data_IF_403706752108
#
_entry.id   IF_403706752108
#
_cell.length_a   1.000
_cell.length_b   1.000
_cell.length_c   1.000
_cell.angle_alpha   90.00
_cell.angle_beta   90.00
_cell.angle_gamma   90.00
#
_symmetry.space_group_name_H-M   'P 1'
#
loop_
_entity.id
_entity.type
_entity.pdbx_description
1 polymer ?
#
# COMPACT_ATOMS: atom_id res chain seq x y z
N UNK A 1 -8.73 -5.35 -18.37
CA UNK A 1 -10.06 -6.64 -18.66
C UNK A 1 -9.59 -7.83 -19.07
N UNK A 2 -10.02 -8.91 -18.08
CA UNK A 2 -9.65 -10.36 -17.50
C UNK A 2 -10.45 -11.45 -18.26
N UNK A 3 -10.27 -12.66 -19.24
CA UNK A 3 -11.44 -13.73 -19.65
C UNK A 3 -10.58 -14.51 -19.03
N UNK A 4 -11.42 -15.52 -18.02
CA UNK A 4 -11.00 -16.48 -17.08
C UNK A 4 -10.66 -17.48 -18.08
N UNK A 5 -10.38 -17.87 -19.20
CA UNK A 5 -9.99 -18.84 -19.76
C UNK A 5 -8.80 -19.38 -20.59
N UNK A 6 -7.54 -17.81 -20.68
CA UNK A 6 -6.35 -18.09 -21.09
C UNK A 6 -4.92 -17.53 -19.76
N UNK A 7 -5.46 -18.33 -19.06
CA UNK A 7 -3.54 -18.51 -18.35
C UNK A 7 -3.05 -17.57 -18.10
N UNK A 8 -2.79 -16.89 -16.65
CA UNK A 8 -1.87 -16.51 -16.30
C UNK A 8 -0.15 -15.76 -16.74
N UNK A 9 -0.07 -16.64 -17.37
CA UNK A 9 1.28 -16.56 -18.02
C UNK A 9 0.89 -15.95 -19.48
N UNK A 10 -0.03 -15.70 -20.14
CA UNK A 10 -0.59 -14.21 -20.87
C UNK A 10 -0.05 -13.10 -20.85
N UNK A 11 -0.96 -13.00 -19.32
CA UNK A 11 -0.87 -11.43 -18.69
C UNK A 11 0.61 -11.27 -18.44
N UNK A 12 1.46 -12.07 -17.95
CA UNK A 12 2.92 -12.01 -17.45
C UNK A 12 3.35 -11.66 -18.87
N UNK A 13 3.49 -12.59 -19.89
CA UNK A 13 4.58 -11.86 -21.46
C UNK A 13 3.88 -10.58 -21.47
N UNK A 14 2.37 -10.24 -21.61
CA UNK A 14 2.03 -9.22 -22.19
C UNK A 14 2.33 -7.52 -21.25
N UNK A 15 2.79 -8.05 -19.55
CA UNK A 15 2.84 -7.00 -18.67
C UNK A 15 4.70 -7.27 -18.97
N UNK A 16 5.28 -7.58 -19.64
CA UNK A 16 6.80 -8.19 -19.01
C UNK A 16 7.57 -6.50 -20.04
N UNK A 17 8.10 -5.71 -19.02
CA UNK A 17 9.01 -4.66 -19.16
C UNK A 17 10.12 -5.47 -20.80
N UNK A 18 10.65 -4.54 -21.48
CA UNK A 18 11.51 -5.34 -22.53
C UNK A 18 12.84 -3.92 -21.93
N UNK A 19 13.96 -4.69 -21.54
CA UNK A 19 15.04 -3.77 -21.76
C UNK A 19 15.90 -3.34 -23.00
N UNK A 20 16.12 -1.86 -23.85
CA UNK A 20 16.43 -1.84 -24.55
C UNK A 20 18.04 -1.25 -24.44
N UNK A 21 18.97 -2.35 -24.72
CA UNK A 21 20.55 -2.07 -24.27
C UNK A 21 21.37 -0.60 -24.79
N UNK A 22 20.95 -0.56 -25.78
CA UNK A 22 21.30 0.82 -26.82
C UNK A 22 20.91 1.88 -25.71
N UNK A 23 19.93 1.94 -25.70
CA UNK A 23 19.15 3.41 -25.24
C UNK A 23 19.49 3.58 -23.39
N UNK A 24 19.38 2.24 -23.24
CA UNK A 24 18.87 1.71 -21.21
C UNK A 24 17.95 2.15 -21.23
N UNK A 25 17.13 2.19 -22.28
CA UNK A 25 15.57 2.41 -21.43
C UNK A 25 14.79 0.88 -21.08
N UNK A 26 13.17 1.20 -20.80
CA UNK A 26 12.58 -0.03 -20.76
C UNK A 26 11.07 0.31 -21.78
N UNK A 27 10.51 -0.29 -22.39
CA UNK A 27 9.39 0.26 -22.92
C UNK A 27 8.24 -1.46 -23.14
N UNK A 28 7.25 -1.19 -23.34
CA UNK A 28 6.54 -2.04 -23.65
C UNK A 28 6.60 -2.87 -24.46
N UNK A 29 5.90 -4.15 -24.26
CA UNK A 29 5.95 -5.52 -25.28
C UNK A 29 5.51 -4.46 -26.95
N UNK A 30 6.42 -5.16 -28.36
CA UNK A 30 5.54 -4.59 -29.16
C UNK A 30 4.23 -4.69 -29.65
N UNK A 31 3.53 -3.41 -29.92
CA UNK A 31 2.02 -3.30 -30.20
C UNK A 31 1.04 -3.38 -28.95
N UNK A 32 1.71 -2.82 -27.67
CA UNK A 32 1.42 -3.32 -26.52
C UNK A 32 1.35 -1.71 -25.85
N UNK A 33 0.39 -1.26 -25.50
CA UNK A 33 0.44 0.59 -25.06
C UNK A 33 -0.66 0.10 -23.74
N UNK A 34 0.35 -0.05 -22.14
CA UNK A 34 -0.38 0.26 -21.11
C UNK A 34 -0.62 1.47 -20.24
N UNK A 35 -1.60 1.77 -20.17
CA UNK A 35 -2.16 2.96 -19.47
C UNK A 35 -2.66 2.88 -18.43
N UNK A 36 -2.21 3.81 -17.14
CA UNK A 36 -2.82 4.14 -16.24
C UNK A 36 -4.01 5.01 -15.77
N UNK A 37 -4.99 5.07 -15.26
CA UNK A 37 -6.14 5.84 -15.09
C UNK A 37 -5.69 7.37 -13.98
N UNK A 38 -5.52 8.38 -14.07
CA UNK A 38 -5.17 9.36 -13.77
C UNK A 38 -6.57 10.21 -13.16
N UNK A 39 -6.63 10.25 -11.48
CA UNK A 39 -8.10 11.20 -11.04
C UNK A 39 -8.73 10.64 -10.45
N UNK A 40 -9.20 9.20 -11.01
CA UNK A 40 -9.68 7.92 -10.66
C UNK A 40 -9.48 7.16 -9.30
N UNK A 41 -10.08 7.10 -8.30
CA UNK A 41 -10.00 5.95 -7.02
C UNK A 41 -10.10 4.73 -6.78
N UNK A 42 -11.04 4.24 -8.04
CA UNK A 42 -11.62 3.00 -8.44
C UNK A 42 -10.08 2.15 -8.25
N UNK A 43 -9.27 2.21 -9.25
CA UNK A 43 -7.93 1.52 -9.58
C UNK A 43 -7.09 1.30 -7.89
N UNK A 44 -7.51 2.45 -6.96
CA UNK A 44 -6.28 1.84 -5.57
C UNK A 44 -7.67 1.42 -5.08
N UNK A 45 -8.39 1.61 -4.77
CA UNK A 45 -9.50 1.00 -3.99
C UNK A 45 -9.20 -0.88 -4.11
N UNK A 46 -9.38 -1.00 -5.65
CA UNK A 46 -9.67 -2.85 -6.19
C UNK A 46 -8.70 -2.67 -7.43
N UNK A 47 -7.81 -3.75 -6.92
CA UNK A 47 -6.67 -3.89 -7.66
C UNK A 47 -7.77 -5.49 -8.75
N UNK A 48 -8.46 -5.96 -8.40
CA UNK A 48 -8.77 -6.98 -9.48
C UNK A 48 -10.46 -6.27 -9.82
N UNK A 49 -10.71 -5.96 -11.59
CA UNK A 49 -11.96 -5.55 -11.52
C UNK A 49 -12.65 -7.10 -12.56
N UNK A 50 -13.25 -7.60 -11.71
CA UNK A 50 -13.97 -8.39 -12.73
C UNK A 50 -15.29 -8.70 -12.19
N UNK A 51 -16.43 -8.11 -13.26
CA UNK A 51 -17.76 -8.18 -12.91
C UNK A 51 -18.85 -7.10 -11.83
N UNK A 52 -17.95 -6.73 -10.88
CA UNK A 52 -19.02 -6.06 -10.27
C UNK A 52 -19.06 -6.53 -9.16
N UNK A 53 -18.89 -8.05 -8.96
CA UNK A 53 -18.93 -9.15 -7.60
C UNK A 53 -17.35 -9.38 -7.24
N UNK A 54 -16.61 -9.10 -7.83
CA UNK A 54 -15.50 -9.40 -6.98
C UNK A 54 -14.58 -7.98 -5.86
N UNK A 55 -14.87 -7.40 -6.09
CA UNK A 55 -14.50 -6.04 -5.30
C UNK A 55 -15.41 -6.44 -3.77
N UNK A 56 -16.42 -6.77 -3.89
CA UNK A 56 -17.69 -6.67 -3.27
C UNK A 56 -18.21 -7.75 -2.19
N UNK A 57 -18.34 -8.89 -3.35
CA UNK A 57 -18.63 -10.70 -2.82
C UNK A 57 -17.96 -11.14 -1.64
N UNK A 58 -18.56 -11.19 -0.44
CA UNK A 58 -18.22 -12.26 0.25
C UNK A 58 -18.19 -13.41 0.55
N UNK A 59 -18.72 -14.22 -0.88
CA UNK A 59 -19.08 -15.39 -1.36
C UNK A 59 -17.44 -15.67 -2.06
N UNK A 60 -16.50 -14.63 -2.88
CA UNK A 60 -15.76 -14.84 -3.52
C UNK A 60 -14.15 -16.09 -3.04
N UNK A 61 -14.49 -17.45 -2.99
CA UNK A 61 -13.10 -18.19 -2.59
C UNK A 61 -12.12 -17.72 -2.94
N UNK A 62 -11.97 -17.41 -4.13
CA UNK A 62 -10.96 -16.79 -4.98
C UNK A 62 -9.96 -15.86 -4.70
N UNK A 63 -10.45 -15.10 -3.64
CA UNK A 63 -9.32 -13.61 -3.90
C UNK A 63 -10.07 -13.00 -2.54
N UNK A 64 -9.52 -12.98 -1.08
CA UNK A 64 -9.88 -11.95 -0.31
C UNK A 64 -9.10 -10.80 -0.56
N UNK A 65 -8.50 -10.30 -1.16
CA UNK A 65 -7.12 -9.37 -1.25
C UNK A 65 -7.08 -8.82 -2.82
N UNK A 66 -8.00 -8.19 -3.27
CA UNK A 66 -8.38 -7.24 -4.25
C UNK A 66 -8.56 -6.17 -3.44
N UNK A 67 -9.17 -5.79 -2.69
CA UNK A 67 -9.37 -4.39 -1.92
C UNK A 67 -7.82 -4.11 -1.14
N UNK A 68 -7.51 -2.37 -1.25
CA UNK A 68 -6.09 -1.90 -0.77
C UNK A 68 -6.32 -0.86 -0.24
N UNK A 69 -6.91 0.34 -0.86
CA UNK A 69 -7.14 1.42 -0.53
C UNK A 69 -8.74 1.63 0.12
N UNK A 70 -9.48 0.61 -0.28
CA UNK A 70 -10.42 0.62 -0.23
C UNK A 70 -11.42 1.06 1.50
N UNK A 71 -10.77 0.90 2.65
CA UNK A 71 -10.90 0.90 4.22
C UNK A 71 -11.15 2.15 4.30
N UNK A 72 -9.76 2.88 3.70
CA UNK A 72 -9.39 3.88 3.24
C UNK A 72 -10.12 5.46 2.94
N UNK A 73 -10.14 4.99 1.83
CA UNK A 73 -11.10 6.11 1.16
C UNK A 73 -12.58 5.97 1.81
N UNK A 74 -13.29 4.54 2.15
CA UNK A 74 -14.65 4.68 2.34
C UNK A 74 -14.64 5.29 4.09
N UNK A 75 -13.55 5.48 4.81
CA UNK A 75 -13.08 6.28 6.13
C UNK A 75 -13.46 7.52 5.53
N UNK A 76 -12.39 8.03 4.73
CA UNK A 76 -12.53 9.28 4.16
C UNK A 76 -13.63 10.12 4.07
N UNK A 77 -14.51 9.13 3.28
CA UNK A 77 -15.70 9.40 2.70
C UNK A 77 -16.84 9.37 3.76
N UNK A 78 -17.00 8.48 4.42
CA UNK A 78 -18.27 8.47 5.75
C UNK A 78 -17.71 9.21 6.99
N UNK A 79 -17.02 8.87 7.31
CA UNK A 79 -16.69 9.73 8.82
C UNK A 79 -16.06 11.47 8.79
N UNK A 80 -15.42 11.81 7.39
CA UNK A 80 -14.93 12.96 7.27
C UNK A 80 -15.13 14.05 6.06
N UNK A 81 -16.41 13.15 5.42
CA UNK A 81 -17.16 14.46 4.79
C UNK A 81 -16.42 14.57 3.45
N UNK A 82 -15.03 13.37 2.92
CA UNK A 82 -14.33 14.10 1.89
C UNK A 82 -15.66 13.23 0.58
N UNK A 83 -15.22 13.96 -0.60
CA UNK A 83 -15.90 13.45 -1.81
C UNK A 83 -14.80 13.45 -3.17
N UNK A 84 -15.23 12.00 -3.66
CA UNK A 84 -14.67 11.84 -4.83
C UNK A 84 -14.44 12.96 -6.20
N UNK A 85 -13.34 13.07 -6.22
CA UNK A 85 -13.18 13.94 -7.59
C UNK A 85 -13.11 15.60 -7.06
N UNK A 86 -13.58 15.37 -5.98
CA UNK A 86 -13.54 17.05 -5.45
C UNK A 86 -12.38 17.20 -4.36
N UNK A 87 -12.26 16.60 -3.18
CA UNK A 87 -10.79 16.92 -2.29
C UNK A 87 -10.59 15.33 -1.89
N UNK A 88 -10.86 14.30 -2.46
CA UNK A 88 -10.37 13.34 -2.76
C UNK A 88 -10.20 12.85 -4.18
N UNK A 89 -8.42 12.90 -4.76
CA UNK A 89 -8.26 12.13 -6.33
C UNK A 89 -7.03 11.03 -6.29
N UNK A 90 -7.35 10.48 -7.06
CA UNK A 90 -6.43 9.15 -6.76
C UNK A 90 -5.75 9.40 -8.15
N UNK A 91 -4.44 8.80 -7.62
CA UNK A 91 -2.69 9.04 -8.65
C UNK A 91 -2.31 7.91 -8.66
N UNK A 92 -3.04 7.28 -9.44
CA UNK A 92 -2.22 5.58 -9.71
C UNK A 92 -1.69 5.82 -10.80
N UNK A 93 -0.60 5.24 -11.05
CA UNK A 93 0.93 5.04 -11.93
C UNK A 93 1.47 3.77 -12.26
N UNK A 94 2.42 3.64 -13.32
CA UNK A 94 2.61 2.39 -13.71
C UNK A 94 3.55 1.74 -12.92
N UNK A 95 3.39 0.78 -12.11
CA UNK A 95 4.36 0.73 -11.01
C UNK A 95 5.14 -0.01 -11.51
N UNK A 96 5.53 -0.77 -12.72
CA UNK A 96 6.21 -1.59 -12.80
C UNK A 96 7.65 -0.76 -13.18
N UNK A 97 7.42 0.48 -13.28
CA UNK A 97 8.72 1.67 -13.37
C UNK A 97 9.09 2.65 -12.29
N UNK A 98 10.17 2.45 -11.52
CA UNK A 98 10.78 3.34 -10.77
C UNK A 98 10.85 5.00 -10.88
N UNK A 99 10.45 5.84 -10.15
CA UNK A 99 10.07 7.71 -10.35
C UNK A 99 11.63 7.58 -11.15
N UNK A 100 12.66 6.75 -10.91
CA UNK A 100 14.23 7.71 -11.54
C UNK A 100 14.38 7.35 -12.90
N UNK A 101 13.22 6.62 -13.52
CA UNK A 101 13.24 5.80 -14.85
C UNK A 101 12.81 6.83 -15.92
N UNK A 102 13.39 7.42 -16.40
CA UNK A 102 13.06 8.36 -17.61
C UNK A 102 12.39 7.93 -18.89
N UNK A 103 11.07 7.49 -18.62
CA UNK A 103 10.02 7.16 -19.90
C UNK A 103 8.83 8.55 -19.88
N UNK A 104 8.73 8.91 -20.98
CA UNK A 104 7.50 9.83 -21.46
C UNK A 104 6.58 9.97 -20.50
N UNK A 105 5.80 8.42 -19.97
CA UNK A 105 4.77 8.01 -19.41
C UNK A 105 5.23 8.69 -17.57
N UNK A 106 6.19 8.48 -17.34
CA UNK A 106 6.10 9.07 -15.88
C UNK A 106 6.18 10.62 -15.87
N UNK A 107 6.91 10.97 -17.10
CA UNK A 107 6.78 12.88 -16.99
C UNK A 107 5.18 12.80 -17.00
N UNK A 108 4.35 12.53 -17.72
CA UNK A 108 3.05 12.67 -18.31
C UNK A 108 2.32 12.69 -16.83
N UNK A 109 2.89 11.46 -15.78
CA UNK A 109 2.17 11.45 -15.08
C UNK A 109 2.63 12.57 -13.77
N UNK A 110 3.67 12.83 -13.30
CA UNK A 110 4.09 13.95 -12.82
C UNK A 110 3.79 15.58 -13.16
N UNK A 111 3.76 15.76 -14.56
CA UNK A 111 3.24 16.78 -14.96
C UNK A 111 1.53 16.85 -14.35
N UNK A 112 0.66 15.77 -14.92
CA UNK A 112 -0.36 15.18 -13.98
C UNK A 112 -0.84 15.48 -12.43
N UNK A 113 0.16 15.06 -11.88
CA UNK A 113 -0.33 14.92 -10.63
C UNK A 113 0.26 16.56 -10.32
N UNK A 114 1.25 17.43 -10.57
CA UNK A 114 1.31 18.72 -10.43
C UNK A 114 0.64 19.34 -10.78
N UNK A 115 -0.41 19.30 -12.00
CA UNK A 115 -1.76 20.34 -12.90
C UNK A 115 -2.74 19.89 -11.59
N UNK A 116 -2.93 18.44 -11.23
CA UNK A 116 -4.13 18.30 -10.29
C UNK A 116 -3.86 18.94 -9.09
N UNK A 117 -2.97 18.88 -7.96
CA UNK A 117 -2.07 19.63 -7.30
C UNK A 117 -2.73 21.05 -7.56
N UNK A 118 -2.33 21.89 -7.92
CA UNK A 118 -2.24 23.39 -8.25
C UNK A 118 -4.22 23.39 -8.82
N UNK A 119 -4.67 22.69 -9.55
CA UNK A 119 -6.20 22.79 -9.81
C UNK A 119 -7.15 22.73 -8.09
N UNK A 120 -6.71 21.62 -7.71
CA UNK A 120 -7.24 20.88 -6.38
C UNK A 120 -7.42 22.77 -5.36
N UNK A 121 -5.84 22.85 -4.69
CA UNK A 121 -5.51 23.88 -4.96
C UNK A 121 -6.66 25.08 -5.13
N UNK A 122 -6.64 25.40 -6.17
CA UNK A 122 -7.09 26.44 -6.59
C UNK A 122 -8.55 26.63 -6.14
N UNK A 123 -9.26 25.10 -6.47
CA UNK A 123 -10.71 25.28 -6.23
C UNK A 123 -10.83 24.83 -4.55
N UNK A 124 -10.34 24.22 -3.95
CA UNK A 124 -10.76 24.06 -2.45
C UNK A 124 -9.85 25.23 -1.61
N UNK A 125 -9.47 26.25 -1.79
CA UNK A 125 -8.85 27.50 -1.14
C UNK A 125 -7.55 26.51 -0.16
N UNK A 126 -7.37 25.66 -0.40
CA UNK A 126 -6.47 24.65 0.60
C UNK A 126 -5.35 24.29 0.46
N UNK A 127 -4.30 24.09 0.90
CA UNK A 127 -3.05 22.91 0.03
C UNK A 127 -3.05 21.50 0.40
N UNK A 128 -2.45 21.70 -0.90
CA UNK A 128 -2.73 19.54 -0.84
C UNK A 128 -2.04 18.67 0.34
N UNK A 129 -2.19 17.82 0.59
CA UNK A 129 -2.14 16.66 1.44
C UNK A 129 -1.77 15.07 0.76
N UNK A 130 -0.64 14.82 0.56
CA UNK A 130 -0.88 13.28 -0.32
C UNK A 130 -0.41 12.14 0.41
N UNK A 131 -1.41 11.05 0.41
CA UNK A 131 -0.75 10.08 0.92
C UNK A 131 -0.38 8.73 0.37
N UNK A 132 0.69 8.15 0.33
CA UNK A 132 1.61 7.66 -0.50
C UNK A 132 1.67 6.11 0.71
N UNK A 133 1.47 5.12 -0.02
CA UNK A 133 1.86 3.60 0.45
C UNK A 133 3.08 2.62 -0.06
N UNK A 134 4.18 2.18 0.80
CA UNK A 134 4.89 1.68 0.19
C UNK A 134 5.99 2.24 -0.58
N UNK A 135 6.47 1.74 -1.69
CA UNK A 135 6.75 2.11 -2.76
C UNK A 135 6.41 3.58 -3.38
N UNK A 136 5.12 3.80 -3.31
CA UNK A 136 4.64 5.39 -3.40
C UNK A 136 4.93 6.15 -3.06
N UNK A 137 5.58 6.36 -1.92
CA UNK A 137 6.39 7.23 -0.74
C UNK A 137 7.75 7.09 -1.89
N UNK A 138 8.76 6.54 -2.46
CA UNK A 138 9.69 6.95 -2.96
C UNK A 138 9.12 7.76 -4.54
N UNK A 139 7.93 7.41 -5.07
CA UNK A 139 7.26 7.65 -5.67
C UNK A 139 7.50 9.16 -5.56
N UNK A 140 6.71 9.70 -4.76
CA UNK A 140 6.11 11.22 -4.12
C UNK A 140 7.40 11.90 -3.84
N UNK A 141 8.88 10.99 -3.03
CA UNK A 141 9.62 11.98 -2.65
C UNK A 141 10.50 12.11 -3.62
N UNK A 142 10.79 11.39 -4.74
CA UNK A 142 10.95 11.72 -6.15
C UNK A 142 10.41 13.49 -6.79
N UNK A 143 9.02 13.08 -7.06
CA UNK A 143 8.06 14.14 -6.86
C UNK A 143 8.75 15.56 -6.41
N UNK A 144 8.56 15.65 -5.78
CA UNK A 144 9.15 16.48 -4.77
C UNK A 144 9.91 17.05 -4.77
N UNK A 145 11.36 16.04 -4.74
CA UNK A 145 12.95 16.35 -4.81
C UNK A 145 13.14 17.08 -6.19
N UNK A 146 12.69 16.08 -7.23
CA UNK A 146 13.19 16.46 -8.70
C UNK A 146 12.49 17.50 -9.63
N UNK A 147 11.03 16.97 -9.12
CA UNK A 147 9.84 17.36 -9.97
C UNK A 147 9.67 18.88 -9.84
N UNK A 148 9.45 19.33 -8.74
CA UNK A 148 9.20 20.44 -8.19
C UNK A 148 9.79 21.41 -7.42
N UNK A 149 10.07 22.46 -7.17
CA UNK A 149 10.67 23.86 -6.40
C UNK A 149 10.32 23.97 -5.06
N UNK A 150 11.21 24.80 -4.53
CA UNK A 150 10.98 24.80 -3.13
C UNK A 150 9.61 25.65 -2.69
N UNK A 151 10.01 26.81 -3.65
CA UNK A 151 8.54 27.50 -3.88
C UNK A 151 7.41 27.00 -4.08
N UNK A 152 7.03 26.33 -5.26
CA UNK A 152 6.58 25.73 -5.22
C UNK A 152 5.51 24.69 -4.53
N UNK A 153 6.38 23.88 -3.22
CA UNK A 153 5.98 23.40 -2.53
C UNK A 153 5.41 24.03 -1.63
N UNK A 154 5.91 25.03 -0.77
CA UNK A 154 5.62 25.90 -0.30
C UNK A 154 4.28 26.68 -0.33
N UNK A 155 3.97 26.64 -1.86
CA UNK A 155 2.99 27.32 -2.61
C UNK A 155 1.58 26.06 -1.93
N UNK A 156 1.73 25.03 -2.47
CA UNK A 156 0.94 24.26 -3.13
C UNK A 156 0.90 23.19 -2.26
N UNK A 157 1.85 22.93 -1.06
CA UNK A 157 1.51 21.86 -0.19
C UNK A 157 1.49 21.26 0.94
N UNK A 158 0.90 21.07 1.99
CA UNK A 158 0.91 21.33 3.35
C UNK A 158 1.25 19.96 4.04
N UNK A 159 1.59 19.24 3.15
CA UNK A 159 2.38 17.99 4.32
C UNK A 159 2.22 16.62 3.41
N UNK A 160 3.11 15.42 3.83
CA UNK A 160 2.50 14.33 3.40
C UNK A 160 2.70 12.95 4.31
N UNK A 161 1.68 12.08 4.01
CA UNK A 161 1.40 11.16 4.71
C UNK A 161 2.20 10.15 4.24
N UNK A 162 2.90 9.37 5.01
CA UNK A 162 3.87 7.99 4.67
C UNK A 162 3.02 7.02 5.37
N UNK A 163 2.57 5.95 4.69
CA UNK A 163 1.92 4.65 5.12
C UNK A 163 3.19 3.72 4.80
N UNK A 164 3.90 2.55 5.51
CA UNK A 164 4.88 1.99 5.85
C UNK A 164 5.93 2.23 4.56
N UNK A 165 6.57 3.51 4.69
CA UNK A 165 7.44 3.86 3.30
C UNK A 165 8.52 2.78 2.90
N UNK A 166 9.40 2.69 2.12
CA UNK A 166 9.97 1.84 1.16
C UNK A 166 11.17 2.44 1.06
N UNK A 167 11.33 3.85 1.63
CA UNK A 167 12.39 4.66 1.61
C UNK A 167 14.14 4.12 0.93
N UNK A 168 14.53 3.04 1.88
CA UNK A 168 15.48 2.68 2.18
C UNK A 168 15.66 1.27 1.18
N UNK A 169 14.64 0.74 1.15
CA UNK A 169 13.99 -0.45 -0.12
C UNK A 169 14.04 -1.72 1.72
N UNK A 170 14.35 -2.97 0.96
CA UNK A 170 14.06 -4.33 1.62
C UNK A 170 15.04 -5.28 1.42
N UNK A 171 15.58 -6.07 2.07
CA UNK A 171 16.23 -7.24 1.93
C UNK A 171 15.12 -8.48 1.23
N UNK A 172 13.82 -8.11 1.62
CA UNK A 172 12.48 -8.88 1.14
C UNK A 172 13.06 -8.71 -1.03
N UNK A 173 13.21 -7.98 -0.96
CA UNK A 173 13.27 -7.51 -2.65
C UNK A 173 14.44 -8.04 -3.12
N UNK A 174 15.59 -8.68 -2.50
CA UNK A 174 16.31 -9.39 -3.43
C UNK A 174 15.76 -11.26 -3.10
N UNK A 175 15.29 -11.48 -2.33
CA UNK A 175 14.40 -12.69 -2.20
C UNK A 175 13.40 -12.69 -3.33
N UNK A 176 12.96 -11.07 -3.64
CA UNK A 176 11.76 -11.74 -4.58
C UNK A 176 12.69 -11.86 -6.52
N UNK A 177 13.51 -11.12 -6.61
CA UNK A 177 14.38 -11.40 -7.74
C UNK A 177 15.39 -12.74 -7.67
N UNK A 178 15.34 -13.08 -6.59
CA UNK A 178 15.72 -14.26 -6.49
C UNK A 178 14.90 -15.96 -6.67
N UNK A 179 13.46 -15.23 -6.51
CA UNK A 179 12.63 -16.69 -6.42
C UNK A 179 11.33 -16.40 -7.34
N UNK A 180 11.25 -15.12 -7.67
CA UNK A 180 10.11 -15.22 -8.38
C UNK A 180 8.57 -15.08 -7.71
N UNK A 181 8.65 -15.42 -6.00
CA UNK A 181 7.48 -15.58 -5.32
C UNK A 181 6.65 -14.09 -5.10
N UNK A 182 6.82 -13.15 -5.13
CA UNK A 182 6.55 -11.94 -5.09
C UNK A 182 5.29 -11.62 -5.41
N UNK A 183 5.12 -12.37 -6.98
CA UNK A 183 3.87 -12.37 -7.92
C UNK A 183 3.03 -13.27 -7.68
N UNK A 184 3.22 -14.40 -7.15
CA UNK A 184 2.57 -15.98 -6.91
C UNK A 184 0.90 -15.25 -6.16
N UNK A 185 0.52 -13.79 -6.18
CA UNK A 185 -0.75 -13.80 -5.73
C UNK A 185 -1.53 -13.53 -7.37
N UNK A 186 -0.83 -13.47 -8.52
CA UNK A 186 -1.24 -13.99 -10.12
C UNK A 186 -1.88 -15.51 -10.24
N UNK A 187 -1.94 -16.32 -8.96
CA UNK A 187 -3.20 -17.21 -8.92
C UNK A 187 -2.27 -18.37 -9.45
N UNK A 188 -2.75 -19.57 -9.53
CA UNK A 188 -2.63 -20.90 -9.24
C UNK A 188 -2.11 -21.36 -11.03
N UNK A 189 -1.41 -21.54 -11.21
CA UNK A 189 -0.54 -22.43 -12.49
C UNK A 189 0.34 -21.59 -13.37
N UNK A 190 1.21 -20.49 -12.69
CA UNK A 190 2.51 -19.63 -12.85
C UNK A 190 3.24 -20.50 -12.73
N UNK A 191 4.30 -20.84 -13.78
CA UNK A 191 5.35 -21.93 -13.91
C UNK A 191 6.57 -20.78 -13.08
N UNK A 192 7.22 -21.32 -11.68
CA UNK A 192 7.86 -20.54 -11.04
C UNK A 192 9.17 -20.17 -11.73
N UNK A 193 9.74 -20.46 -12.75
CA UNK A 193 10.62 -19.91 -13.67
C UNK A 193 10.38 -18.50 -14.53
N UNK A 194 8.85 -18.58 -15.07
CA UNK A 194 8.29 -17.35 -15.46
C UNK A 194 8.21 -16.49 -14.88
N UNK A 195 7.57 -16.73 -14.01
CA UNK A 195 7.01 -15.78 -12.33
C UNK A 195 8.60 -14.68 -12.14
N UNK A 196 9.72 -15.71 -12.04
CA UNK A 196 11.18 -15.05 -12.21
C UNK A 196 11.14 -13.90 -12.65
N UNK A 197 11.36 -15.07 -14.00
CA UNK A 197 11.63 -14.00 -15.34
C UNK A 197 11.21 -12.46 -15.17
N UNK A 198 9.84 -12.47 -14.77
CA UNK A 198 9.15 -11.30 -15.02
C UNK A 198 9.53 -10.43 -13.62
N UNK A 199 9.66 -10.72 -12.56
CA UNK A 199 9.91 -10.25 -11.15
C UNK A 199 11.62 -9.83 -11.89
N UNK A 200 12.24 -10.34 -12.53
CA UNK A 200 13.80 -9.97 -13.07
C UNK A 200 13.96 -8.78 -13.57
N UNK A 201 12.67 -8.60 -14.50
CA UNK A 201 12.60 -7.41 -15.46
C UNK A 201 12.04 -6.33 -15.09
N UNK A 202 11.57 -5.90 -13.92
CA UNK A 202 10.90 -5.48 -13.54
C UNK A 202 11.74 -4.16 -13.11
N UNK A 203 12.14 -3.01 -13.22
CA UNK A 203 12.73 -1.88 -13.19
C UNK A 203 12.49 -2.15 -11.02
N UNK A 204 10.90 -1.39 -11.16
CA UNK A 204 10.74 -1.16 -10.04
C UNK A 204 11.70 -1.47 -9.18
N UNK A 205 12.00 -2.97 -8.76
CA UNK A 205 12.11 -4.01 -8.01
C UNK A 205 13.54 -3.36 -7.40
N UNK A 206 14.57 -2.82 -8.75
CA UNK A 206 15.60 -2.76 -8.18
C UNK A 206 15.70 -1.11 -7.59
N UNK A 207 14.81 -0.62 -7.30
CA UNK A 207 14.60 0.74 -6.50
C UNK A 207 14.22 0.30 -5.46
N UNK A 208 13.64 -1.06 -4.87
CA UNK A 208 13.34 -1.56 -3.84
C UNK A 208 14.51 -2.49 -3.57
N UNK A 209 15.47 -2.07 -3.40
CA UNK A 209 17.06 -2.76 -3.07
C UNK A 209 17.33 -2.00 -2.13
N UNK A 210 18.24 -2.59 -0.64
CA UNK A 210 18.96 -1.98 0.25
C UNK A 210 19.40 -1.28 0.13
N UNK A 211 19.52 0.26 0.55
CA UNK A 211 20.00 1.27 0.15
C UNK A 211 21.49 1.11 0.71
N UNK A 212 22.77 1.39 0.55
CA UNK A 212 23.71 1.32 1.15
C UNK A 212 23.81 2.48 1.99
N UNK A 213 23.33 3.69 1.61
CA UNK A 213 23.14 4.98 2.61
C UNK A 213 22.49 4.39 3.81
N UNK A 214 21.75 3.48 4.18
CA UNK A 214 20.68 2.94 5.65
C UNK A 214 21.10 2.12 5.83
N UNK A 215 21.47 1.12 5.24
CA UNK A 215 21.68 -0.48 5.77
C UNK A 215 23.49 -0.31 5.73
N UNK A 216 23.74 -0.84 7.13
CA UNK A 216 25.37 -1.11 7.46
C UNK A 216 26.17 -1.82 6.50
N UNK A 217 27.06 -1.32 5.49
CA UNK A 217 28.03 -1.80 4.59
C UNK A 217 28.23 -3.07 5.15
N UNK A 218 28.88 -3.24 6.36
CA UNK A 218 29.39 -5.04 6.42
C UNK A 218 28.19 -5.70 6.71
N UNK A 219 26.90 -5.04 6.74
CA UNK A 219 25.82 -6.43 6.95
C UNK A 219 25.94 -7.03 5.79
N UNK A 220 25.57 -8.10 6.27
CA UNK A 220 25.45 -9.43 5.26
C UNK A 220 23.58 -9.71 5.11
N UNK A 221 23.50 -9.17 3.55
CA UNK A 221 22.05 -9.65 3.34
C UNK A 221 21.57 -10.87 2.91
N UNK A 222 22.56 -11.65 2.22
CA UNK A 222 22.42 -12.63 1.17
C UNK A 222 23.65 -13.59 1.43
N UNK A 223 23.08 -14.89 1.53
CA UNK A 223 24.24 -15.90 1.27
C UNK A 223 24.13 -16.86 0.65
N UNK A 224 24.94 -17.22 -0.28
CA UNK A 224 24.72 -18.44 -0.77
C UNK A 224 25.92 -19.59 -0.89
N UNK A 225 25.99 -20.74 -0.39
CA UNK A 225 27.15 -21.41 0.28
C UNK A 225 27.92 -20.79 0.84
N UNK A 226 29.33 -20.25 0.23
CA UNK A 226 30.71 -19.69 0.78
C UNK A 226 30.23 -18.09 0.50
N UNK A 227 29.66 -18.02 -0.23
CA UNK A 227 29.79 -16.33 -0.68
C UNK A 227 28.64 -15.33 -0.23
N UNK A 228 28.78 -14.31 0.42
CA UNK A 228 27.96 -13.48 0.91
C UNK A 228 27.89 -12.15 0.15
N UNK A 229 26.51 -11.57 -0.06
CA UNK A 229 26.43 -10.23 -0.40
C UNK A 229 26.00 -9.45 0.64
N UNK A 230 26.45 -8.21 0.43
CA UNK A 230 26.28 -6.64 1.15
C UNK A 230 25.76 -5.95 0.28
N UNK A 231 25.84 -4.40 0.92
CA UNK A 231 24.43 -3.41 -0.21
C UNK A 231 26.03 -2.99 -1.01
N UNK A 232 27.28 -3.66 -0.49
CA UNK A 232 28.25 -3.13 -1.89
C UNK A 232 28.17 -3.83 -2.99
N UNK A 233 27.73 -5.08 -2.66
CA UNK A 233 27.77 -6.08 -4.04
C UNK A 233 26.67 -6.24 -5.07
N UNK A 234 25.58 -5.50 -4.77
CA UNK A 234 24.59 -5.44 -5.44
C UNK A 234 24.40 -5.48 -6.98
N UNK A 235 25.74 -5.38 -7.84
CA UNK A 235 25.81 -5.85 -8.67
C UNK A 235 26.27 -7.11 -9.57
N UNK A 236 26.88 -7.34 -8.21
CA UNK A 236 27.15 -8.87 -8.50
C UNK A 236 26.23 -10.07 -8.07
N UNK A 237 25.32 -9.44 -7.19
CA UNK A 237 24.05 -10.37 -6.73
C UNK A 237 22.96 -10.03 -7.78
N UNK A 238 22.77 -8.66 -8.72
CA UNK A 238 22.20 -8.75 -9.59
C UNK A 238 22.52 -9.75 -11.00
N UNK A 239 23.48 -9.73 -10.99
CA UNK A 239 24.27 -10.51 -12.10
C UNK A 239 23.96 -12.19 -12.23
N UNK A 240 23.95 -12.37 -10.47
CA UNK A 240 23.54 -13.66 -10.20
C UNK A 240 22.10 -13.95 -9.87
N UNK A 241 21.63 -13.00 -10.25
CA UNK A 241 19.96 -12.93 -10.22
C UNK A 241 19.57 -13.09 -12.05
N UNK A 242 20.50 -12.79 -13.22
CA UNK A 242 20.66 -12.08 -14.87
C UNK A 242 19.83 -11.22 -14.66
N UNK A 243 20.06 -10.22 -13.95
CA UNK A 243 19.46 -9.17 -13.57
C UNK A 243 20.44 -7.82 -13.79
N UNK A 244 21.49 -7.80 -14.21
CA UNK A 244 22.53 -7.06 -14.27
C UNK A 244 22.14 -5.58 -14.94
N UNK A 245 21.09 -5.98 -15.86
CA UNK A 245 20.68 -4.89 -16.76
C UNK A 245 19.54 -3.38 -15.93
N UNK A 246 19.20 -3.92 -14.53
CA UNK A 246 18.78 -3.31 -13.49
C UNK A 246 19.59 -2.43 -12.43
N UNK A 247 20.49 -2.48 -12.77
CA UNK A 247 21.72 -1.94 -11.61
C UNK A 247 21.94 -0.24 -12.48
N UNK A 248 22.08 0.00 -13.32
CA UNK A 248 21.45 1.37 -14.15
C UNK A 248 20.78 2.10 -13.18
N UNK A 249 19.95 1.32 -13.15
CA UNK A 249 18.48 2.22 -12.34
C UNK A 249 18.76 1.86 -10.94
N UNK A 250 19.59 1.24 -10.32
CA UNK A 250 19.82 1.52 -8.91
C UNK A 250 20.54 2.78 -8.39
N UNK A 251 19.33 3.69 -8.53
CA UNK A 251 19.76 5.17 -8.21
C UNK A 251 18.89 5.20 -7.11
N UNK A 252 19.70 5.80 -5.56
CA UNK A 252 18.95 6.38 -4.68
C UNK A 252 18.35 8.05 -4.66
N UNK A 253 17.53 8.06 -3.99
CA UNK A 253 17.17 9.59 -3.94
C UNK A 253 16.62 9.83 -2.82
N UNK A 254 16.48 8.90 -1.73
CA UNK A 254 16.50 8.83 -0.48
C UNK A 254 17.66 9.85 0.56
N UNK A 255 19.07 10.10 -0.17
CA UNK A 255 19.83 11.01 0.08
C UNK A 255 19.31 12.12 0.20
N UNK A 256 18.75 13.23 -0.33
CA UNK A 256 17.80 14.41 -0.21
C UNK A 256 16.64 14.68 0.88
N UNK A 257 16.85 15.56 1.95
CA UNK A 257 15.48 15.61 2.60
C UNK A 257 14.58 16.05 2.02
N UNK A 258 13.53 16.17 2.02
CA UNK A 258 12.64 16.65 1.66
C UNK A 258 12.00 18.15 2.81
N UNK A 259 11.20 19.26 2.10
CA UNK A 259 11.26 20.42 2.90
C UNK A 259 9.79 20.53 2.75
N UNK A 260 8.80 19.11 2.78
CA UNK A 260 7.29 19.44 2.87
C UNK A 260 7.27 18.45 4.36
N UNK A 261 6.59 18.84 5.14
CA UNK A 261 6.22 18.31 6.77
C UNK A 261 5.89 16.79 6.27
N UNK A 262 5.84 15.73 7.36
CA UNK A 262 6.15 14.65 6.60
C UNK A 262 5.30 13.80 8.30
N UNK A 263 4.19 12.99 8.15
CA UNK A 263 3.98 12.43 8.81
C UNK A 263 4.19 10.90 8.62
N UNK A 264 5.15 9.86 8.85
CA UNK A 264 5.87 8.88 8.48
C UNK A 264 5.34 7.81 9.40
N UNK A 265 4.23 6.80 9.30
CA UNK A 265 3.92 5.94 9.71
C UNK A 265 4.15 4.54 9.79
N UNK A 266 5.07 3.56 10.40
CA UNK A 266 5.37 2.75 9.88
C UNK A 266 4.77 1.47 10.88
N UNK A 267 4.78 0.60 10.35
CA UNK A 267 4.51 -0.74 10.49
C UNK A 267 5.67 -1.46 11.60
N UNK A 268 5.73 -2.38 12.95
CA UNK A 268 6.27 -2.72 13.98
C UNK A 268 5.91 -3.74 14.48
N UNK A 269 5.76 -4.63 14.10
CA UNK A 269 5.57 -6.29 14.72
C UNK A 269 7.07 -6.50 15.28
N UNK A 270 7.10 -7.54 16.12
CA UNK A 270 8.16 -8.23 16.38
C UNK A 270 8.83 -9.26 15.76
N UNK A 271 10.20 -9.16 15.66
CA UNK A 271 10.74 -10.55 14.63
C UNK A 271 9.79 -10.88 13.06
N UNK A 272 9.08 -9.69 12.40
CA UNK A 272 8.26 -9.75 11.42
C UNK A 272 9.02 -10.24 9.65
N UNK A 273 9.62 -9.26 9.96
CA UNK A 273 10.70 -8.52 8.39
C UNK A 273 11.50 -9.09 8.19
N UNK A 274 11.95 -10.31 7.59
CA UNK A 274 13.16 -10.38 6.71
C UNK A 274 14.39 -9.47 6.34
N UNK A 275 15.63 -10.30 7.52
CA UNK A 275 16.56 -9.21 7.56
C UNK A 275 17.71 -9.37 6.78
N UNK A 276 17.83 -11.28 6.89
CA UNK A 276 18.83 -11.61 5.81
C UNK A 276 18.18 -12.80 5.37
N UNK A 277 19.16 -13.66 3.96
CA UNK A 277 18.70 -14.89 3.49
C UNK A 277 19.55 -15.65 3.00
N UNK A 278 19.66 -17.49 3.54
CA UNK A 278 20.78 -18.04 3.53
C UNK A 278 20.11 -18.98 2.48
N UNK A 279 20.73 -19.09 1.53
CA UNK A 279 21.01 -20.68 0.11
C UNK A 279 21.75 -21.52 0.44
N UNK A 280 21.65 -23.06 0.05
CA UNK A 280 22.19 -23.98 0.44
C UNK A 280 23.33 -23.72 -1.03
N UNK A 281 22.77 -23.72 -2.40
CA UNK A 281 23.60 -23.54 -3.21
C UNK A 281 23.06 -22.45 -4.57
N UNK A 282 21.89 -22.55 -4.55
CA UNK A 282 21.57 -21.42 -5.27
C UNK A 282 19.60 -20.51 -5.04
N UNK A 283 20.61 -19.10 -5.66
CA UNK A 283 19.13 -18.28 -5.06
C UNK A 283 18.23 -18.65 -5.28
N UNK A 284 17.61 -19.49 -6.78
CA UNK A 284 17.27 -19.59 -7.85
C UNK A 284 15.99 -20.92 -6.68
N UNK A 285 16.74 -21.56 -5.87
CA UNK A 285 15.71 -22.31 -4.56
C UNK A 285 15.28 -21.40 -3.38
N UNK A 286 14.72 -22.10 -2.47
CA UNK A 286 14.46 -21.57 -1.46
C UNK A 286 15.29 -21.12 -0.27
N UNK A 287 14.98 -20.22 0.17
CA UNK A 287 16.11 -19.61 1.36
C UNK A 287 16.03 -21.39 2.36
N UNK A 288 17.10 -21.84 3.25
CA UNK A 288 17.44 -22.58 3.91
C UNK A 288 17.48 -21.98 5.34
N UNK A 289 17.42 -20.66 5.96
CA UNK A 289 17.69 -19.67 6.95
C UNK A 289 17.14 -18.46 6.70
N UNK A 290 16.07 -17.92 6.83
CA UNK A 290 15.44 -16.14 6.98
C UNK A 290 15.45 -15.94 8.56
N UNK A 291 16.64 -14.98 8.80
CA UNK A 291 16.30 -13.83 9.62
C UNK A 291 15.58 -13.02 9.71
N UNK A 292 15.11 -12.69 11.09
CA UNK A 292 14.28 -11.40 10.99
C UNK A 292 14.15 -10.42 12.31
N UNK A 293 13.56 -9.16 11.92
CA UNK A 293 13.94 -8.24 12.63
C UNK A 293 12.68 -7.18 12.75
N UNK A 294 11.95 -6.73 13.79
CA UNK A 294 10.87 -5.79 13.82
C UNK A 294 11.08 -4.64 12.61
N UNK A 295 9.68 -5.01 12.72
CA UNK A 295 8.85 -4.24 10.83
C UNK A 295 7.46 -4.55 10.54
N UNK A 296 7.09 -4.31 9.27
CA UNK A 296 5.72 -4.47 8.58
C UNK A 296 5.70 -5.96 7.89
N UNK A 297 6.78 -7.08 7.84
CA UNK A 297 6.88 -7.84 7.24
C UNK A 297 7.79 -7.99 5.75
N UNK A 298 7.72 -6.70 5.41
CA UNK A 298 8.46 -5.94 4.16
C UNK A 298 9.91 -5.16 4.45
N UNK A 299 9.48 -4.31 4.85
CA UNK A 299 10.16 -3.26 5.32
C UNK A 299 10.43 -3.17 7.33
N UNK A 300 12.04 -2.92 7.08
CA UNK A 300 12.51 -3.01 8.63
C UNK A 300 12.28 -1.42 9.75
N UNK A 301 11.64 -1.45 10.37
CA UNK A 301 11.31 -0.46 11.02
C UNK A 301 12.52 0.30 11.38
N UNK A 302 13.63 -0.02 11.86
CA UNK A 302 15.07 0.58 12.25
C UNK A 302 15.41 1.49 11.00
N UNK A 303 15.12 0.96 9.64
CA UNK A 303 15.53 1.25 8.38
C UNK A 303 15.35 2.81 8.73
N UNK A 304 13.84 2.91 8.66
CA UNK A 304 13.37 3.92 8.51
C UNK A 304 13.04 5.01 9.47
N UNK A 305 13.56 3.96 10.70
CA UNK A 305 13.49 5.21 11.90
C UNK A 305 14.97 5.66 11.78
N UNK A 306 16.17 5.02 11.25
CA UNK A 306 17.18 5.96 10.99
C UNK A 306 17.25 6.72 10.04
N UNK A 307 16.53 7.13 9.36
CA UNK A 307 16.28 8.29 8.08
C UNK A 307 15.55 9.44 8.35
N UNK A 308 14.32 8.51 9.59
CA UNK A 308 13.59 9.77 9.92
C UNK A 308 14.58 10.66 11.07
N UNK A 309 15.60 10.50 11.84
CA UNK A 309 16.73 10.66 12.47
C UNK A 309 17.55 11.13 11.92
N UNK A 310 17.98 11.05 11.12
CA UNK A 310 18.76 11.46 9.78
C UNK A 310 18.19 12.94 9.39
N UNK A 311 17.22 12.99 8.41
CA UNK A 311 16.45 14.29 8.04
C UNK A 311 15.90 15.14 9.03
N UNK A 312 15.59 14.51 10.23
CA UNK A 312 15.10 15.02 11.22
C UNK A 312 16.02 16.01 11.89
N UNK A 313 17.66 15.50 12.02
CA UNK A 313 18.68 16.58 12.64
C UNK A 313 19.42 17.35 11.53
N UNK A 314 18.46 16.75 10.15
CA UNK A 314 19.07 18.18 9.15
C UNK A 314 17.68 19.12 8.75
N UNK A 315 17.10 19.03 9.60
CA UNK A 315 16.10 20.08 10.35
C UNK A 315 14.27 19.98 9.18
N UNK A 316 14.57 18.89 9.25
CA UNK A 316 13.50 18.20 8.56
C UNK A 316 11.89 18.00 9.16
N UNK A 317 10.66 18.32 9.14
CA UNK A 317 9.91 18.47 10.10
C UNK A 317 9.13 16.83 9.93
N UNK A 318 9.40 16.10 10.76
CA UNK A 318 9.07 14.69 10.53
C UNK A 318 8.41 14.34 11.79
N UNK A 319 7.35 13.98 11.62
CA UNK A 319 6.14 13.08 12.98
C UNK A 319 6.36 11.77 12.95
N UNK A 320 6.95 10.98 13.61
CA UNK A 320 7.20 9.28 13.04
C UNK A 320 6.53 8.89 14.31
N UNK A 321 5.00 7.34 13.44
CA UNK A 321 4.20 6.91 14.31
C UNK A 321 4.86 5.70 14.12
N UNK A 322 4.17 4.95 15.02
CA UNK A 322 4.77 3.08 15.09
C UNK A 322 3.07 2.33 15.04
N UNK A 323 2.57 1.44 14.15
CA UNK A 323 1.29 0.86 14.16
C UNK A 323 2.08 -0.90 14.30
N UNK A 324 1.80 -1.40 15.29
CA UNK A 324 1.46 -3.44 15.14
C UNK A 324 0.58 -3.58 14.24
N UNK A 325 1.33 -3.56 13.02
CA UNK A 325 0.43 -3.69 11.56
C UNK A 325 0.85 -4.72 10.64
N UNK A 326 1.20 -5.40 10.27
CA UNK A 326 1.69 -6.03 8.28
C UNK A 326 1.82 -4.55 7.69
N UNK A 327 2.68 -4.83 6.56
CA UNK A 327 2.66 -4.10 5.66
C UNK A 327 1.75 -3.63 4.55
N UNK A 328 0.64 -4.42 4.24
CA UNK A 328 -0.79 -3.79 3.75
C UNK A 328 -1.85 -3.53 4.81
N UNK A 329 -1.80 -4.28 5.51
CA UNK A 329 -2.69 -3.72 7.01
C UNK A 329 -2.74 -2.71 7.55
N UNK A 330 -1.74 -2.49 7.42
CA UNK A 330 -1.38 -0.60 8.12
C UNK A 330 -1.86 0.32 7.30
N UNK A 331 -2.29 0.38 6.05
CA UNK A 331 -3.14 1.47 5.26
C UNK A 331 -4.84 1.25 5.44
N UNK A 332 -4.72 -0.02 5.49
CA UNK A 332 -6.50 -0.56 5.70
C UNK A 332 -7.28 -0.53 7.33
N UNK A 333 -5.67 0.07 7.94
CA UNK A 333 -6.36 -0.21 9.58
C UNK A 333 -7.21 1.23 9.92
N UNK A 334 -7.85 0.85 11.44
CA UNK A 334 -8.50 2.36 11.78
C UNK A 334 -7.99 3.03 12.36
N UNK A 335 -6.72 2.40 13.36
CA UNK A 335 -5.35 3.20 14.05
C UNK A 335 -5.20 4.38 12.39
N UNK A 336 -4.38 3.95 11.60
CA UNK A 336 -4.14 4.93 10.57
C UNK A 336 -4.88 5.58 9.97
N UNK A 337 -6.39 5.52 9.39
CA UNK A 337 -7.12 6.36 9.53
C UNK A 337 -7.43 7.31 10.94
N UNK A 338 -7.25 6.98 11.91
CA UNK A 338 -7.54 7.84 12.79
C UNK A 338 -5.86 8.97 13.14
N UNK A 339 -5.02 8.13 13.06
CA UNK A 339 -3.75 9.22 12.67
C UNK A 339 -3.65 10.23 11.56
N UNK A 340 -4.57 9.78 10.57
CA UNK A 340 -4.94 10.69 9.40
C UNK A 340 -5.94 12.02 9.91
N UNK A 341 -7.03 11.20 10.73
CA UNK A 341 -8.14 12.54 10.59
C UNK A 341 -7.64 13.68 11.73
N UNK A 342 -6.59 13.21 12.86
CA UNK A 342 -6.11 13.82 13.29
C UNK A 342 -5.22 14.86 12.84
N UNK A 343 -4.27 14.58 11.94
CA UNK A 343 -3.14 15.01 11.29
C UNK A 343 -4.01 16.28 10.37
N UNK A 344 -4.89 16.09 9.78
CA UNK A 344 -5.39 16.39 8.18
C UNK A 344 -7.15 17.00 8.69
N UNK A 345 -8.10 16.75 9.28
CA UNK A 345 -9.02 17.23 9.36
C UNK A 345 -9.60 17.63 10.56
N UNK A 346 -9.02 17.07 11.69
CA UNK A 346 -9.01 18.20 13.07
C UNK A 346 -8.36 17.75 14.58
N UNK A 347 -7.28 18.22 14.81
CA UNK A 347 -6.45 17.51 15.91
C UNK A 347 -7.71 17.54 17.00
N UNK A 348 -8.52 16.02 17.61
CA UNK A 348 -9.24 16.20 18.66
C UNK A 348 -8.47 16.56 19.89
N UNK A 349 -9.21 17.16 21.21
CA UNK A 349 -8.68 17.24 22.13
C UNK A 349 -7.94 15.75 23.20
N UNK A 350 -7.33 15.66 23.68
CA UNK A 350 -6.91 14.86 25.12
C UNK A 350 -8.00 13.96 25.51
N UNK A 351 -8.21 12.24 25.69
CA UNK A 351 -9.24 11.77 26.01
C UNK A 351 -10.16 11.50 24.87
N UNK A 352 -10.17 12.15 23.63
CA UNK A 352 -10.95 12.04 22.38
C UNK A 352 -10.16 11.10 21.34
N UNK A 353 -11.62 10.49 20.59
CA UNK A 353 -10.89 9.62 19.22
C UNK A 353 -12.08 10.03 18.48
N UNK A 354 -11.48 9.54 16.82
CA UNK A 354 -12.42 9.52 15.84
C UNK A 354 -13.36 8.09 15.81
N UNK A 355 -14.33 7.65 15.50
CA UNK A 355 -14.67 6.65 15.69
C UNK A 355 -14.41 5.56 14.22
N UNK A 356 -14.76 4.67 14.59
CA UNK A 356 -14.20 3.66 13.69
C UNK A 356 -15.49 3.08 12.34
N UNK A 357 -15.20 2.85 11.61
CA UNK A 357 -16.29 2.19 10.76
C UNK A 357 -16.53 0.69 10.67
N UNK A 358 -17.54 -0.01 11.52
CA UNK A 358 -17.66 -1.32 11.64
C UNK A 358 -18.88 -1.74 11.55
N UNK A 359 -19.41 -3.28 10.68
CA UNK A 359 -20.44 -3.55 10.68
C UNK A 359 -21.04 -3.91 12.47
N UNK A 360 -22.31 -4.00 12.30
CA UNK A 360 -23.14 -4.00 13.44
C UNK A 360 -23.69 -5.37 13.32
N UNK A 361 -23.27 -6.53 14.04
CA UNK A 361 -23.64 -7.55 14.28
C UNK A 361 -24.93 -8.06 15.17
N UNK A 362 -26.10 -8.53 14.84
CA UNK A 362 -27.25 -8.92 15.81
C UNK A 362 -27.51 -10.21 15.77
N UNK A 363 -28.12 -10.64 16.63
CA UNK A 363 -28.36 -12.26 16.25
C UNK A 363 -30.07 -11.97 16.80
N UNK A 364 -30.76 -13.36 15.91
CA UNK A 364 -32.59 -12.60 15.89
C UNK A 364 -32.77 -14.31 15.38
N UNK A 365 -33.15 -15.20 16.15
CA UNK A 365 -33.24 -15.94 16.56
C UNK A 365 -32.17 -17.40 16.02
N UNK A 366 -32.58 -18.18 15.07
CA UNK A 366 -31.36 -18.56 14.33
C UNK A 366 -30.61 -18.07 13.00
N UNK A 367 -30.71 -16.92 13.54
CA UNK A 367 -29.86 -15.73 12.11
C UNK A 367 -28.84 -15.05 13.02
N UNK A 368 -28.11 -14.79 12.10
CA UNK A 368 -26.65 -13.69 12.44
C UNK A 368 -27.30 -12.73 11.35
N UNK A 369 -27.20 -11.26 11.41
CA UNK A 369 -27.54 -10.44 10.91
C UNK A 369 -26.64 -9.58 10.93
N UNK A 370 -25.73 -8.76 9.73
CA UNK A 370 -24.51 -7.73 9.59
C UNK A 370 -25.66 -6.52 9.57
N UNK A 371 -25.02 -5.70 9.64
CA UNK A 371 -25.40 -3.88 8.79
C UNK A 371 -24.79 -4.54 7.10
N UNK A 372 -25.35 -4.13 6.26
CA UNK A 372 -25.53 -3.68 5.44
C UNK A 372 -24.10 -3.08 4.63
N UNK A 373 -24.08 -1.80 5.29
CA UNK A 373 -22.65 -1.23 5.24
C UNK A 373 -22.25 -0.70 6.81
N UNK A 374 -20.86 -0.64 6.87
CA UNK A 374 -20.17 -0.69 8.21
C UNK A 374 -20.94 1.38 8.62
N UNK A 375 -20.88 1.27 10.15
CA UNK A 375 -21.04 2.31 10.60
C UNK A 375 -20.15 2.74 11.48
N UNK A 376 -20.43 4.17 11.79
CA UNK A 376 -19.00 4.89 12.68
C UNK A 376 -19.59 4.34 14.33
N UNK A 377 -18.82 3.76 14.94
CA UNK A 377 -18.75 3.30 16.65
C UNK A 377 -17.54 3.31 17.25
N UNK A 378 -17.83 3.58 18.41
CA UNK A 378 -16.79 3.85 19.41
C UNK A 378 -16.34 2.41 19.51
N UNK A 379 -15.29 1.96 20.12
CA UNK A 379 -14.43 0.73 20.97
C UNK A 379 -15.66 0.09 21.43
N UNK A 380 -15.47 -1.23 21.72
CA UNK A 380 -16.74 -2.23 22.25
C UNK A 380 -16.77 -1.80 23.95
N UNK A 381 -17.65 -1.48 24.57
CA UNK A 381 -18.08 -0.95 25.72
C UNK A 381 -18.21 0.62 25.67
N UNK A 382 -17.70 1.36 25.17
CA UNK A 382 -17.00 2.80 25.09
C UNK A 382 -18.47 3.53 24.35
N UNK A 383 -19.18 4.56 25.32
CA UNK A 383 -19.79 5.28 25.01
C UNK A 383 -19.65 6.45 23.88
N UNK A 384 -20.59 6.52 22.82
CA UNK A 384 -20.01 8.00 21.67
C UNK A 384 -20.27 9.37 22.56
N UNK A 385 -19.56 10.03 22.64
CA UNK A 385 -18.95 11.44 23.37
C UNK A 385 -20.42 12.22 22.14
N UNK A 386 -20.34 12.19 21.10
CA UNK A 386 -21.40 12.65 20.38
C UNK A 386 -21.90 11.58 19.59
N UNK A 387 -23.26 11.42 19.14
CA UNK A 387 -23.57 10.65 18.16
C UNK A 387 -25.01 11.41 17.58
N UNK A 388 -25.85 10.64 16.66
CA UNK A 388 -26.62 11.00 15.31
C UNK A 388 -27.64 9.21 15.82
N UNK A 389 -29.31 9.62 15.34
CA UNK A 389 -29.72 8.52 14.93
C UNK A 389 -29.48 7.96 13.56
N UNK A 390 -29.39 6.78 12.59
CA UNK A 390 -29.23 6.24 11.44
C UNK A 390 -30.21 5.14 11.34
N UNK A 391 -30.64 5.37 10.15
CA UNK A 391 -31.22 3.82 10.36
C UNK A 391 -30.69 3.22 9.16
N UNK A 392 -30.64 2.06 9.86
CA UNK A 392 -29.25 0.89 8.74
C UNK A 392 -30.22 -0.70 8.48
N UNK A 393 -29.54 -0.72 7.17
CA UNK A 393 -30.26 -2.06 6.54
C UNK A 393 -29.50 -3.33 7.25
N UNK A 394 -30.24 -4.21 7.29
CA UNK A 394 -29.60 -5.78 8.22
C UNK A 394 -29.95 -6.50 6.77
N UNK A 395 -28.70 -7.47 7.05
CA UNK A 395 -28.87 -8.73 5.45
C UNK A 395 -28.67 -9.55 6.38
N UNK A 396 -29.14 -10.78 6.30
CA UNK A 396 -29.40 -11.76 7.87
C UNK A 396 -29.39 -13.12 6.92
N UNK A 397 -28.41 -14.31 7.47
CA UNK A 397 -27.77 -15.19 6.85
C UNK A 397 -28.58 -16.58 8.43
N UNK A 398 -28.27 -17.79 8.20
CA UNK A 398 -28.91 -18.75 9.19
C UNK A 398 -26.95 -18.57 9.52
N UNK A 399 -27.58 -18.73 10.84
CA UNK A 399 -26.04 -19.02 11.93
C UNK A 399 -24.95 -19.74 11.40
N UNK A 400 -25.57 -21.41 11.29
CA UNK A 400 -24.65 -22.37 10.96
C UNK A 400 -24.57 -22.82 8.94
N UNK A 401 -24.56 -21.82 8.65
CA UNK A 401 -24.31 -21.40 7.12
C UNK A 401 -22.62 -20.73 7.00
N UNK A 402 -21.56 -21.27 6.10
CA UNK A 402 -20.53 -21.12 5.52
C UNK A 402 -20.50 -19.42 5.20
N UNK A 403 -21.40 -19.06 5.28
CA UNK A 403 -21.65 -17.44 5.02
C UNK A 403 -21.43 -16.83 5.98
N UNK A 404 -22.29 -17.02 7.00
CA UNK A 404 -22.41 -16.58 8.45
C UNK A 404 -20.76 -16.71 8.99
N UNK A 405 -20.45 -17.79 8.63
CA UNK A 405 -18.84 -18.02 9.41
C UNK A 405 -17.85 -17.19 8.36
N UNK A 406 -17.71 -17.25 7.14
CA UNK A 406 -17.08 -16.17 6.57
C UNK A 406 -17.14 -14.58 7.16
N UNK A 407 -18.61 -14.10 7.10
CA UNK A 407 -18.64 -13.04 7.48
C UNK A 407 -18.60 -12.58 8.98
N UNK A 408 -18.62 -13.24 9.99
CA UNK A 408 -18.08 -13.06 11.05
C UNK A 408 -16.54 -13.17 11.26
N UNK A 409 -15.66 -14.21 10.62
CA UNK A 409 -14.66 -13.85 10.45
C UNK A 409 -14.03 -12.52 10.03
N UNK A 410 -14.12 -12.20 8.84
CA UNK A 410 -13.90 -10.73 8.47
C UNK A 410 -14.65 -9.70 9.06
N UNK A 411 -15.77 -9.58 9.50
CA UNK A 411 -16.06 -8.49 11.07
C UNK A 411 -14.88 -8.56 12.27
N UNK A 412 -14.41 -9.69 12.17
CA UNK A 412 -13.50 -9.45 13.28
C UNK A 412 -12.17 -8.76 13.19
N UNK A 413 -12.10 -8.79 11.60
CA UNK A 413 -10.88 -8.38 10.96
C UNK A 413 -11.24 -6.95 10.35
N UNK A 414 -12.67 -6.62 10.56
CA UNK A 414 -13.49 -5.15 10.26
C UNK A 414 -12.84 -5.09 8.87
N UNK A 415 -12.84 -6.47 8.06
CA UNK A 415 -12.76 -6.52 6.33
C UNK A 415 -14.31 -6.12 6.00
N UNK A 416 -15.40 -6.86 6.57
CA UNK A 416 -16.77 -6.51 5.92
C UNK A 416 -17.16 -5.01 5.82
N UNK A 417 -17.60 -4.25 4.58
CA UNK A 417 -16.80 -3.07 4.02
C UNK A 417 -18.82 -2.94 3.40
N UNK A 418 -19.11 -3.87 2.50
CA UNK A 418 -20.59 -3.83 1.84
C UNK A 418 -21.43 -5.05 1.52
N UNK A 419 -22.66 -5.12 1.93
CA UNK A 419 -23.49 -6.38 2.14
C UNK A 419 -24.60 -5.74 1.36
N UNK A 420 -24.64 -4.61 0.63
CA UNK A 420 -25.93 -4.30 -0.42
C UNK A 420 -26.15 -4.83 -1.35
N UNK A 421 -25.48 -5.88 -1.74
CA UNK A 421 -25.73 -6.85 -2.84
C UNK A 421 -26.71 -7.47 -2.14
N UNK A 422 -27.04 -8.12 -1.12
CA UNK A 422 -27.62 -9.08 -0.20
C UNK A 422 -29.08 -8.43 -0.18
N UNK A 423 -29.96 -9.66 -0.60
CA UNK A 423 -31.18 -8.68 0.19
C UNK A 423 -31.72 -8.27 1.61
N UNK A 424 -32.06 -7.56 1.52
CA UNK A 424 -31.98 -6.64 2.65
C UNK A 424 -33.38 -7.40 3.90
N UNK A 425 -32.95 -7.80 5.00
CA UNK A 425 -33.84 -8.78 5.97
C UNK A 425 -35.27 -7.64 7.01
N UNK A 426 -34.37 -6.42 7.09
CA UNK A 426 -35.30 -5.47 7.63
C UNK A 426 -34.13 -4.45 7.97
N UNK A 427 -34.83 -3.22 8.19
CA UNK A 427 -34.36 -2.29 8.80
C UNK A 427 -34.63 -1.66 10.33
N UNK A 428 -33.34 -1.14 11.04
CA UNK A 428 -33.65 -0.78 12.44
C UNK A 428 -32.39 0.53 12.59
N UNK A 429 -32.95 1.24 13.57
CA UNK A 429 -32.32 3.03 13.81
C UNK A 429 -31.32 2.34 14.69
N UNK A 430 -29.77 3.04 14.28
CA UNK A 430 -28.93 2.81 15.53
C UNK A 430 -28.26 4.48 15.73
N UNK A 431 -27.61 4.06 16.86
CA UNK A 431 -27.06 5.11 17.07
C UNK A 431 -25.56 5.27 16.53
N UNK A 432 -25.55 6.27 15.39
CA UNK A 432 -24.17 6.44 15.01
C UNK A 432 -22.92 7.31 15.85
N UNK A 433 -21.72 7.08 15.74
CA UNK A 433 -21.17 7.57 16.87
C UNK A 433 -20.28 8.95 16.06
N UNK A 434 -19.84 9.66 16.29
CA UNK A 434 -19.36 11.35 15.68
C UNK A 434 -17.67 11.53 16.15
N UNK A 435 -17.79 11.55 17.51
CA UNK A 435 -16.71 11.66 18.58
C UNK A 435 -16.68 10.05 19.78
N UNK A 436 -15.48 9.75 19.84
CA UNK A 436 -15.82 8.74 20.80
C UNK A 436 -14.38 8.99 22.33
N UNK A 437 -14.86 8.68 23.33
CA UNK A 437 -14.01 8.75 24.55
C UNK A 437 -13.09 7.76 23.87
N UNK A 438 -11.55 8.28 24.21
CA UNK A 438 -10.16 7.47 24.81
C UNK A 438 -9.77 7.12 25.91
N UNK A 439 -9.55 5.80 26.19
CA UNK A 439 -9.51 5.47 27.54
C UNK A 439 -8.25 4.72 27.80
#
# INVERSE_FOLDING_TARGET
MFVASQKPMHFLRINLPVFNSNEKTFHDQPGINITTPFGDLEPLRCLIRDTGLLCWSASSTIAPSSTYYYSFVESLKKLYNFTESENLIGAAYDWRYPPEFFVEMQKKFFESLKREIETSVERTGLKAVIVAHSMGNKVLHYFLTRETTAQWREQYMNMTINAAPAFGGSVGAMKELATGKGIAWLGIGVRREVARDFTRSLPSLASLLPSPSLFNSSRILVSVGNKTFTTADMEEFLTLANSSHLFSHFRQSEEIQPDVPMLVVIGNLSKSTPSRYTYARSIDEEPVEENKVDGDERIEAAVIEELCRMWSKDGAQIELKHLPKEHTKLIMSHEFVNIFGNAVVRKLPDGQRYPMLQNVVLTRGNRICFSAEPYARCHSGIPPLKSLMQVAQFVCFPQESEMAKELTKQEAENMIFDLTEYKVAFSASLEVAQICIDI
#
